data_IF_944596714549
#
_entry.id   IF_944596714549
#
_cell.length_a   1.000
_cell.length_b   1.000
_cell.length_c   1.000
_cell.angle_alpha   90.00
_cell.angle_beta   90.00
_cell.angle_gamma   90.00
#
_symmetry.space_group_name_H-M   'P 1'
#
loop_
_entity.id
_entity.type
_entity.pdbx_description
1 polymer ?
#
# COMPACT_ATOMS: atom_id res chain seq x y z
N UNK A 1 3.09 -3.43 18.22
CA UNK A 1 3.80 -2.68 19.40
C UNK A 1 3.19 -1.56 20.06
N UNK A 2 2.40 -0.94 19.69
CA UNK A 2 1.91 0.80 20.46
C UNK A 2 0.48 -0.01 20.89
N UNK A 3 0.05 -1.02 21.17
CA UNK A 3 -1.53 -1.80 21.14
C UNK A 3 -2.47 -1.36 20.61
N UNK A 4 -2.96 -0.37 19.19
CA UNK A 4 -3.90 -0.40 18.59
C UNK A 4 -4.69 -1.37 17.96
N UNK A 5 -5.80 -1.38 17.91
CA UNK A 5 -6.31 -2.95 18.02
C UNK A 5 -6.94 -2.27 16.02
N UNK A 6 -6.51 -3.22 15.13
CA UNK A 6 -6.49 -3.21 14.21
C UNK A 6 -7.81 -4.32 13.35
N UNK A 7 -8.08 -4.03 12.40
CA UNK A 7 -9.47 -4.67 11.57
C UNK A 7 -9.04 -5.27 10.50
N UNK A 8 -9.60 -6.84 9.98
CA UNK A 8 -9.91 -6.47 8.54
C UNK A 8 -10.50 -7.72 8.17
N UNK A 9 -11.05 -7.31 7.00
CA UNK A 9 -11.94 -8.68 6.46
C UNK A 9 -11.19 -10.03 6.38
N UNK A 10 -11.59 -11.70 5.99
CA UNK A 10 -10.79 -12.34 5.28
C UNK A 10 -12.45 -13.43 4.75
N UNK A 11 -12.35 -13.72 3.97
CA UNK A 11 -12.95 -15.06 2.86
C UNK A 11 -12.15 -15.92 2.48
N UNK A 12 -12.06 -16.92 2.54
CA UNK A 12 -11.71 -18.24 2.18
C UNK A 12 -12.10 -18.16 0.40
N UNK A 13 -11.53 -19.13 -0.38
CA UNK A 13 -11.50 -19.08 -1.16
C UNK A 13 -13.04 -20.16 -1.71
N UNK A 14 -13.40 -20.53 -2.54
CA UNK A 14 -14.28 -21.13 -2.44
C UNK A 14 -14.47 -23.13 -2.80
N UNK A 15 -12.99 -23.13 -3.00
CA UNK A 15 -11.88 -24.59 -3.20
C UNK A 15 -11.18 -24.20 -2.40
N UNK A 16 -10.32 -25.27 -1.48
CA UNK A 16 -9.02 -25.01 -0.96
C UNK A 16 -7.74 -24.80 -2.15
N UNK A 17 -7.42 -23.96 -1.52
CA UNK A 17 -6.13 -23.68 -2.53
C UNK A 17 -4.78 -22.95 -1.37
N UNK A 18 -3.99 -23.13 -1.44
CA UNK A 18 -2.81 -21.78 -0.73
C UNK A 18 -2.40 -20.21 -1.24
N UNK A 19 -2.87 -20.43 -2.50
CA UNK A 19 -3.43 -18.62 -3.39
C UNK A 19 -4.12 -17.91 -2.40
N UNK A 20 -2.83 -16.82 -2.19
CA UNK A 20 -3.66 -15.58 -1.12
C UNK A 20 -3.52 -14.32 -1.03
N UNK A 21 -4.23 -13.19 -1.22
CA UNK A 21 -4.56 -12.15 -1.81
C UNK A 21 -4.50 -11.08 -0.50
N UNK A 22 -3.62 -10.18 -0.33
CA UNK A 22 -4.04 -9.36 0.84
C UNK A 22 -4.17 -8.21 0.34
N UNK A 23 -5.27 -7.19 0.06
CA UNK A 23 -5.76 -5.98 -0.68
C UNK A 23 -5.67 -4.82 0.21
N UNK A 24 -4.82 -3.85 -0.07
CA UNK A 24 -4.99 -2.81 0.68
C UNK A 24 -5.24 -1.67 -0.14
N UNK A 25 -6.17 -0.60 0.84
CA UNK A 25 -7.30 0.25 0.39
C UNK A 25 -6.50 1.94 0.29
N UNK A 26 -6.90 2.31 -0.65
CA UNK A 26 -6.41 4.14 -1.04
C UNK A 26 -6.60 4.88 0.33
N UNK A 27 -6.08 6.26 0.49
CA UNK A 27 -6.90 7.18 1.32
C UNK A 27 -8.22 7.78 1.52
N UNK A 28 -8.88 7.71 2.44
CA UNK A 28 -9.97 7.86 2.91
C UNK A 28 -11.29 6.95 2.48
N UNK A 29 -10.44 6.12 1.91
CA UNK A 29 -11.07 4.35 1.81
C UNK A 29 -10.86 3.44 3.05
N UNK A 30 -11.78 2.26 2.77
CA UNK A 30 -11.75 1.05 3.61
C UNK A 30 -12.00 -0.58 3.39
N UNK A 31 -11.48 -1.35 4.14
CA UNK A 31 -11.44 -2.94 3.46
C UNK A 31 -12.83 -3.12 2.56
N UNK A 32 -14.42 -2.95 3.04
CA UNK A 32 -15.15 -3.04 2.62
C UNK A 32 -15.22 -2.51 0.74
N UNK A 33 -14.52 -1.24 0.89
CA UNK A 33 -14.49 -0.88 -0.52
C UNK A 33 -14.47 -1.50 -1.69
N UNK A 34 -12.59 -2.27 -1.03
CA UNK A 34 -12.26 -3.19 -1.97
C UNK A 34 -12.38 -4.79 -2.21
N UNK A 35 -13.92 -5.16 -1.80
CA UNK A 35 -14.64 -6.24 -1.94
C UNK A 35 -14.72 -6.18 -3.50
N UNK A 36 -14.84 -5.26 -4.49
CA UNK A 36 -14.86 -5.30 -5.64
C UNK A 36 -13.26 -6.18 -6.39
N UNK A 37 -12.61 -6.06 -6.18
CA UNK A 37 -11.32 -6.15 -6.27
C UNK A 37 -11.02 -7.65 -5.74
N UNK A 38 -11.46 -7.93 -4.24
CA UNK A 38 -11.20 -8.80 -3.25
C UNK A 38 -12.73 -10.35 -4.10
N UNK A 39 -13.45 -9.84 -4.59
CA UNK A 39 -13.74 -10.75 -5.69
C UNK A 39 -13.51 -11.06 -6.85
N UNK A 40 -13.19 -10.23 -7.39
CA UNK A 40 -12.31 -10.87 -8.57
C UNK A 40 -11.58 -12.08 -8.19
N UNK A 41 -10.11 -11.47 -6.94
CA UNK A 41 -9.18 -12.45 -6.28
C UNK A 41 -10.10 -13.80 -6.06
N UNK A 42 -10.81 -13.53 -5.40
CA UNK A 42 -11.77 -14.54 -4.58
C UNK A 42 -12.61 -15.56 -5.61
N UNK A 43 -13.57 -15.26 -6.42
CA UNK A 43 -14.65 -15.86 -7.35
C UNK A 43 -13.90 -16.27 -8.71
N UNK A 44 -13.25 -15.21 -8.93
CA UNK A 44 -12.50 -15.60 -10.87
C UNK A 44 -11.87 -16.16 -10.58
N UNK A 45 -10.50 -15.87 -9.81
CA UNK A 45 -8.64 -16.42 -9.47
C UNK A 45 -8.81 -17.47 -8.47
N UNK A 46 -10.10 -17.68 -7.87
CA UNK A 46 -9.81 -18.22 -6.41
C UNK A 46 -8.74 -18.17 -5.26
N UNK A 47 -8.45 -17.34 -5.19
CA UNK A 47 -8.10 -17.07 -4.06
C UNK A 47 -8.35 -16.93 -2.74
N UNK A 48 -8.14 -16.94 -1.31
CA UNK A 48 -8.61 -16.83 -0.37
C UNK A 48 -8.11 -15.18 -0.31
N UNK A 49 -8.61 -14.16 0.63
CA UNK A 49 -8.49 -12.80 0.72
C UNK A 49 -8.64 -12.81 2.00
N UNK A 50 -7.69 -11.54 2.41
CA UNK A 50 -7.63 -10.66 3.59
C UNK A 50 -7.34 -8.87 3.38
N UNK A 51 -8.82 -7.78 3.88
CA UNK A 51 -8.47 -6.85 3.41
C UNK A 51 -8.79 -6.18 4.77
N UNK A 52 -7.05 -5.63 5.27
CA UNK A 52 -6.80 -4.80 6.15
C UNK A 52 -7.92 -3.37 6.18
N UNK A 53 -7.95 -2.82 7.13
CA UNK A 53 -8.62 -1.73 7.31
C UNK A 53 -7.13 -0.78 7.70
N UNK A 54 -6.87 0.03 7.47
CA UNK A 54 -5.62 0.84 7.31
C UNK A 54 -5.62 1.26 8.59
N UNK A 55 -4.42 1.75 9.35
CA UNK A 55 -4.85 2.93 10.33
C UNK A 55 -5.43 4.15 10.68
N UNK A 56 -6.46 4.35 11.41
CA UNK A 56 -7.74 5.79 11.04
C UNK A 56 -8.89 5.76 10.19
N UNK A 57 -8.74 4.35 9.52
CA UNK A 57 -9.87 3.85 8.37
C UNK A 57 -10.52 2.60 8.97
N UNK A 58 -12.15 2.66 8.44
CA UNK A 58 -12.80 1.77 8.56
C UNK A 58 -13.28 1.28 10.33
N UNK A 59 -12.62 0.34 10.58
CA UNK A 59 -13.02 -0.26 12.15
C UNK A 59 -11.56 -0.33 12.78
N UNK A 60 -10.75 0.27 12.22
CA UNK A 60 -9.25 0.05 12.65
C UNK A 60 -9.05 1.64 13.65
N UNK A 61 -8.46 1.32 14.77
CA UNK A 61 -7.96 2.47 15.86
C UNK A 61 -6.99 3.42 14.93
N UNK A 62 -6.74 4.16 15.20
CA UNK A 62 -5.47 5.39 14.60
C UNK A 62 -5.87 6.82 15.61
N UNK A 63 -5.18 7.84 14.88
CA UNK A 63 -5.24 9.14 15.06
C UNK A 63 -4.77 9.95 13.58
N UNK A 64 -4.70 9.50 12.79
CA UNK A 64 -3.81 9.85 11.86
C UNK A 64 -3.82 8.99 10.70
N UNK A 65 -3.77 9.31 9.19
CA UNK A 65 -3.51 8.69 8.49
C UNK A 65 -1.49 8.50 8.00
N UNK A 66 -1.45 7.49 7.81
CA UNK A 66 0.34 7.20 7.71
C UNK A 66 0.73 7.22 6.82
N UNK A 67 0.37 7.61 5.32
CA UNK A 67 0.36 7.60 4.42
C UNK A 67 1.54 6.39 3.05
N UNK A 68 1.08 5.56 3.62
CA UNK A 68 1.69 4.35 3.71
C UNK A 68 3.02 3.96 3.94
N UNK A 69 3.48 4.83 5.04
CA UNK A 69 4.66 4.92 5.61
C UNK A 69 5.24 3.76 7.07
N UNK A 70 4.14 4.54 8.22
CA UNK A 70 4.15 2.94 9.28
C UNK A 70 3.03 1.98 8.66
N UNK A 71 2.21 2.31 7.78
CA UNK A 71 0.74 1.20 7.43
C UNK A 71 1.62 0.07 6.73
N UNK A 72 2.96 0.56 6.31
CA UNK A 72 3.70 -0.82 5.40
C UNK A 72 3.74 -1.93 7.15
N UNK A 73 3.78 -1.44 8.20
CA UNK A 73 4.45 -2.32 9.16
C UNK A 73 3.22 -3.04 9.15
N UNK A 74 1.85 -2.76 9.43
CA UNK A 74 0.82 -3.08 9.96
C UNK A 74 0.38 -4.14 9.03
N UNK A 75 0.78 -3.47 7.70
CA UNK A 75 0.65 -4.47 6.36
C UNK A 75 0.90 -5.75 6.33
N UNK A 76 2.46 -5.91 6.78
CA UNK A 76 3.28 -6.59 7.34
C UNK A 76 2.95 -8.21 7.73
N UNK A 77 2.39 -7.35 9.25
CA UNK A 77 1.89 -7.96 10.56
C UNK A 77 0.58 -8.77 9.77
N UNK A 78 -0.36 -8.28 9.02
CA UNK A 78 -1.43 -8.48 8.16
C UNK A 78 -1.42 -10.01 7.34
N UNK A 79 0.28 -9.59 6.47
CA UNK A 79 0.17 -10.91 5.78
C UNK A 79 0.52 -12.17 6.55
N UNK A 80 1.24 -12.01 7.61
CA UNK A 80 1.77 -12.73 8.68
C UNK A 80 0.08 -13.52 9.26
N UNK A 81 -0.55 -12.83 9.53
CA UNK A 81 -2.29 -12.65 9.89
C UNK A 81 -2.66 -13.98 8.34
N UNK A 82 -2.82 -13.38 7.83
CA UNK A 82 -2.91 -14.11 6.76
C UNK A 82 -2.57 -15.80 5.78
N UNK A 83 -1.30 -16.05 6.56
CA UNK A 83 -0.72 -16.79 6.05
C UNK A 83 -1.25 -17.82 7.20
N UNK A 84 -1.11 -17.47 8.19
CA UNK A 84 -1.13 -18.16 9.58
C UNK A 84 -2.91 -18.80 9.35
N UNK A 85 -3.62 -18.16 9.11
CA UNK A 85 -5.37 -18.24 8.83
C UNK A 85 -5.78 -19.56 7.68
N UNK A 86 -4.99 -19.29 6.19
CA UNK A 86 -4.86 -20.19 5.55
C UNK A 86 -3.88 -21.00 5.66
N UNK A 87 -3.31 -21.21 6.51
CA UNK A 87 -2.35 -23.01 6.97
C UNK A 87 -1.21 -22.87 6.59
N UNK A 88 -0.68 -21.44 6.90
CA UNK A 88 0.89 -21.20 7.11
C UNK A 88 2.01 -21.91 6.00
N UNK A 89 1.31 -22.27 4.84
CA UNK A 89 2.42 -22.05 3.25
C UNK A 89 1.29 -21.85 2.18
N UNK A 90 0.96 -20.71 2.43
CA UNK A 90 -0.06 -19.72 1.53
C UNK A 90 1.47 -19.05 0.30
N UNK A 91 0.94 -19.22 -1.01
CA UNK A 91 1.53 -18.44 -2.07
C UNK A 91 1.01 -16.84 -2.05
N UNK A 92 1.50 -15.84 -1.62
CA UNK A 92 0.97 -14.69 -1.48
C UNK A 92 0.82 -13.65 -2.44
N UNK A 93 0.26 -12.83 -3.07
CA UNK A 93 0.10 -11.92 -3.54
C UNK A 93 -0.01 -10.69 -2.53
N UNK A 94 0.40 -9.26 -2.51
CA UNK A 94 0.23 -8.30 -1.86
C UNK A 94 -0.55 -7.16 -3.06
N UNK A 95 -1.59 -6.47 -2.67
CA UNK A 95 -2.41 -5.93 -4.26
C UNK A 95 -2.66 -4.70 -3.50
N UNK A 96 -2.21 -3.29 -3.65
CA UNK A 96 -2.70 -2.10 -3.18
C UNK A 96 -3.30 -0.82 -4.23
N UNK A 97 -4.45 -0.08 -3.97
CA UNK A 97 -4.87 0.66 -4.93
C UNK A 97 -4.59 2.27 -4.41
N UNK A 98 -3.90 2.90 -5.13
CA UNK A 98 -3.67 4.55 -4.49
C UNK A 98 -2.39 4.63 -3.42
N UNK A 99 -3.26 5.34 -2.56
CA UNK A 99 -2.14 4.84 -0.99
C UNK A 99 -1.83 3.43 -0.67
N UNK A 100 -2.97 2.91 -0.98
CA UNK A 100 -2.45 1.37 -0.69
C UNK A 100 -1.32 0.91 -1.77
N UNK A 101 -1.26 1.30 -2.82
CA UNK A 101 -0.09 0.87 -3.84
C UNK A 101 1.22 1.40 -3.32
N UNK A 102 1.25 2.33 -3.37
CA UNK A 102 2.23 3.37 -2.58
C UNK A 102 2.46 2.14 -1.32
N UNK A 103 1.96 1.63 -0.08
CA UNK A 103 1.78 1.19 0.79
C UNK A 103 2.79 -0.12 0.40
N UNK A 104 2.02 -0.90 -0.90
CA UNK A 104 2.43 -2.13 -1.07
C UNK A 104 4.04 -1.97 -1.73
N UNK A 105 4.09 -1.06 -2.42
CA UNK A 105 5.46 -0.86 -2.97
C UNK A 105 7.08 -0.26 -1.56
N UNK A 106 5.85 0.54 -0.43
CA UNK A 106 7.17 0.48 0.56
C UNK A 106 7.58 -0.76 1.67
N UNK A 107 6.03 -1.83 1.38
CA UNK A 107 6.23 -3.43 1.81
C UNK A 107 7.13 -3.83 1.15
N UNK A 108 7.26 -4.00 -0.19
CA UNK A 108 7.91 -5.00 -1.06
C UNK A 108 9.79 -4.52 -0.60
N UNK A 109 9.85 -3.34 -0.40
CA UNK A 109 11.27 -3.07 -0.05
C UNK A 109 12.17 -3.55 1.37
N UNK A 110 11.09 -3.88 2.25
CA UNK A 110 11.58 -4.70 3.41
C UNK A 110 11.87 -6.28 3.15
N UNK A 111 12.36 -6.88 4.03
CA UNK A 111 12.63 -7.92 4.17
C UNK A 111 11.48 -9.06 4.17
N UNK A 112 11.50 -10.34 2.90
CA UNK A 112 9.96 -10.23 2.61
C UNK A 112 9.78 -11.88 3.12
N UNK A 113 8.93 -12.57 3.67
CA UNK A 113 8.85 -14.12 3.74
C UNK A 113 8.37 -15.11 2.43
N UNK A 114 9.39 -16.07 2.75
CA UNK A 114 9.07 -16.61 1.39
C UNK A 114 7.57 -17.26 0.83
N UNK A 115 6.79 -17.17 1.75
CA UNK A 115 5.14 -17.04 1.42
C UNK A 115 4.48 -16.16 0.11
N UNK A 116 5.87 -14.61 0.26
CA UNK A 116 5.24 -13.70 -0.61
C UNK A 116 5.74 -14.10 -2.15
N UNK A 117 5.02 -14.04 -3.00
CA UNK A 117 5.61 -14.15 -4.29
C UNK A 117 5.48 -12.98 -5.36
N UNK A 118 4.91 -12.25 -5.15
CA UNK A 118 4.38 -10.94 -6.06
C UNK A 118 3.23 -9.63 -5.24
N UNK A 119 4.19 -8.75 -5.88
CA UNK A 119 2.74 -7.66 -5.66
C UNK A 119 2.32 -6.77 -6.39
N UNK A 120 1.36 -5.82 -6.44
CA UNK A 120 0.34 -5.37 -7.18
C UNK A 120 0.53 -3.95 -6.71
N UNK A 121 0.86 -2.85 -7.63
CA UNK A 121 0.60 -1.35 -7.70
C UNK A 121 -0.20 -0.98 -9.01
N UNK A 122 -1.22 -0.60 -7.81
CA UNK A 122 -2.27 0.26 -9.40
C UNK A 122 -2.70 1.92 -8.69
N UNK A 123 -2.14 2.28 -9.38
CA UNK A 123 -2.06 3.78 -9.11
C UNK A 123 -1.31 4.26 -8.41
N UNK A 124 -0.47 4.11 -7.32
CA UNK A 124 0.61 4.20 -5.97
C UNK A 124 1.41 5.58 -6.90
N UNK A 125 1.79 6.66 -5.97
CA UNK A 125 2.58 7.33 -6.00
C UNK A 125 4.26 7.08 -5.45
N UNK A 126 5.19 7.90 -6.12
CA UNK A 126 6.62 8.13 -5.77
C UNK A 126 7.60 8.22 -4.31
N UNK A 127 6.53 9.48 -3.77
CA UNK A 127 6.70 9.30 -2.42
C UNK A 127 5.39 10.50 -2.05
N UNK A 128 5.57 10.24 -0.35
CA UNK A 128 4.69 11.46 0.00
C UNK A 128 4.67 12.97 -0.60
N UNK A 129 5.97 12.69 -0.28
CA UNK A 129 6.62 14.61 -0.49
C UNK A 129 5.86 14.60 -2.21
N UNK A 130 6.04 13.83 -3.07
CA UNK A 130 5.55 14.30 -4.41
C UNK A 130 4.30 14.62 -4.87
N UNK A 131 3.67 13.62 -4.21
CA UNK A 131 2.14 13.63 -3.76
C UNK A 131 1.84 14.95 -3.36
N UNK A 132 2.15 15.01 -2.20
CA UNK A 132 1.52 16.55 -1.20
C UNK A 132 2.19 18.22 -2.01
N UNK A 133 3.40 17.54 -2.36
CA UNK A 133 3.95 18.73 -3.64
C UNK A 133 2.41 19.30 -4.67
N UNK A 134 2.55 18.08 -5.44
CA UNK A 134 1.11 18.18 -6.47
C UNK A 134 -0.09 18.73 -5.99
N UNK A 135 -0.47 18.26 -5.14
CA UNK A 135 -2.04 18.75 -4.40
C UNK A 135 -1.83 20.31 -3.66
N UNK A 136 -0.53 20.43 -3.15
CA UNK A 136 -0.45 21.91 -2.74
C UNK A 136 -0.08 23.18 -4.29
N UNK A 137 0.03 22.09 -5.02
CA UNK A 137 0.77 23.47 -6.19
C UNK A 137 -0.72 23.08 -7.27
N UNK A 138 -1.25 22.14 -7.93
CA UNK A 138 -2.52 22.14 -8.63
C UNK A 138 -3.91 22.73 -8.09
N UNK A 139 -4.19 22.16 -6.68
CA UNK A 139 -5.45 22.57 -6.23
C UNK A 139 -5.55 23.62 -5.62
N UNK A 140 -4.42 24.07 -4.56
CA UNK A 140 -4.27 25.59 -3.97
C UNK A 140 -3.74 26.49 -4.84
N UNK A 141 -2.71 26.55 -5.62
CA UNK A 141 -1.80 27.45 -6.28
C UNK A 141 -0.51 27.58 -4.99
N UNK A 142 -0.68 26.78 -4.37
CA UNK A 142 0.52 27.06 -3.29
C UNK A 142 1.64 26.82 -3.83
N UNK A 143 3.10 27.02 -3.76
CA UNK A 143 4.35 26.43 -3.10
C UNK A 143 5.08 25.52 -2.67
N UNK A 144 5.57 24.76 -2.69
CA UNK A 144 6.24 24.01 -1.81
C UNK A 144 7.03 24.42 0.09
N UNK A 145 7.71 25.26 -0.39
CA UNK A 145 8.37 26.40 0.27
C UNK A 145 7.03 27.16 0.82
N UNK A 146 6.73 27.53 2.05
CA UNK A 146 7.44 26.59 3.24
C UNK A 146 6.34 25.48 3.64
N UNK A 147 5.39 25.94 3.24
CA UNK A 147 4.23 24.86 3.89
C UNK A 147 4.46 23.53 4.35
N UNK A 148 5.16 22.90 2.90
CA UNK A 148 5.34 21.46 2.58
C UNK A 148 6.77 21.16 3.70
N UNK A 149 6.90 21.80 3.82
CA UNK A 149 8.59 21.76 4.42
C UNK A 149 8.60 21.66 6.37
N UNK A 150 7.76 22.93 6.38
CA UNK A 150 7.43 22.80 7.87
C UNK A 150 5.91 21.63 8.32
N UNK A 151 5.01 21.13 7.40
CA UNK A 151 4.37 20.17 7.73
C UNK A 151 5.43 18.62 7.89
N UNK A 152 6.13 18.72 6.66
CA UNK A 152 6.63 17.52 7.15
C UNK A 152 7.80 16.92 8.35
N UNK A 153 8.41 18.47 8.59
CA UNK A 153 8.90 18.64 9.62
C UNK A 153 7.98 18.43 10.88
N UNK A 154 7.21 19.10 11.12
CA UNK A 154 5.62 18.81 12.11
C UNK A 154 5.63 17.53 12.17
N UNK A 155 5.35 16.51 11.17
CA UNK A 155 4.90 15.34 10.88
C UNK A 155 5.96 14.42 11.87
N UNK A 156 7.77 14.84 11.09
CA UNK A 156 8.43 13.86 12.06
C UNK A 156 8.74 14.06 13.65
N UNK A 157 8.20 15.07 13.85
CA UNK A 157 7.82 15.81 15.65
C UNK A 157 7.01 14.74 16.14
N UNK A 158 6.09 14.50 15.46
CA UNK A 158 5.05 14.54 16.43
C UNK A 158 4.08 13.13 15.83
N UNK A 159 4.82 12.28 14.78
CA UNK A 159 4.46 11.21 14.02
C UNK A 159 5.61 10.32 14.36
N UNK A 160 7.19 10.90 14.05
CA UNK A 160 8.26 10.03 13.79
C UNK A 160 8.29 9.48 12.55
N UNK A 161 8.16 10.67 11.45
CA UNK A 161 8.38 10.05 10.25
C UNK A 161 8.38 11.59 9.05
N UNK A 162 9.18 11.83 8.17
CA UNK A 162 8.92 12.63 7.30
C UNK A 162 8.73 12.24 5.66
N UNK A 163 7.92 13.26 4.95
CA UNK A 163 7.54 13.11 3.83
C UNK A 163 8.68 12.55 3.14
N UNK A 164 9.74 12.89 3.04
CA UNK A 164 10.86 12.52 1.89
C UNK A 164 11.06 11.30 2.09
N UNK A 165 11.42 10.63 3.89
CA UNK A 165 11.77 9.12 3.80
C UNK A 165 10.41 8.48 3.56
N UNK A 166 8.89 8.64 3.08
CA UNK A 166 8.15 7.96 2.85
C UNK A 166 7.61 8.13 1.10
N UNK A 167 8.84 7.18 0.81
CA UNK A 167 9.24 6.92 -0.81
C UNK A 167 8.81 5.35 -1.30
N UNK A 168 7.55 5.76 -1.93
CA UNK A 168 7.74 4.06 -2.65
C UNK A 168 8.70 4.33 -3.56
N UNK A 169 9.70 5.14 -4.62
CA UNK A 169 10.51 4.74 -5.23
C UNK A 169 11.98 4.17 -4.68
N UNK A 170 12.33 4.74 -3.59
CA UNK A 170 13.43 4.34 -2.54
C UNK A 170 12.93 2.58 -2.45
N UNK A 171 11.64 2.64 -2.34
CA UNK A 171 12.02 1.10 -1.32
C UNK A 171 11.58 -0.30 -2.60
N UNK A 172 11.08 0.48 -3.93
CA UNK A 172 11.03 -0.68 -4.86
C UNK A 172 12.14 -1.11 -5.56
N UNK A 173 12.86 0.00 -5.61
CA UNK A 173 14.82 -0.52 -5.81
C UNK A 173 15.28 -1.54 -5.05
N UNK A 174 14.67 -2.16 -3.81
CA UNK A 174 15.24 -3.04 -3.47
C UNK A 174 14.54 -4.53 -3.42
N UNK A 175 13.31 -3.93 -3.86
CA UNK A 175 12.42 -5.03 -4.22
C UNK A 175 12.84 -6.28 -5.21
N UNK A 176 13.27 -7.57 -5.01
CA UNK A 176 13.36 -8.63 -5.94
C UNK A 176 12.70 -9.46 -6.36
N UNK A 177 11.07 -9.26 -5.52
CA UNK A 177 10.11 -10.02 -6.35
C UNK A 177 9.23 -9.53 -7.02
N UNK A 178 8.38 -9.87 -8.35
CA UNK A 178 7.52 -9.81 -9.14
C UNK A 178 6.89 -8.48 -9.15
N UNK A 179 6.67 -7.78 -9.09
CA UNK A 179 5.88 -6.52 -9.65
C UNK A 179 4.99 -5.76 -10.75
N UNK A 180 3.55 -6.23 -10.45
CA UNK A 180 2.79 -5.54 -11.99
C UNK A 180 2.45 -4.14 -11.01
N UNK A 181 2.51 -3.57 -12.30
CA UNK A 181 1.94 -2.08 -12.31
C UNK A 181 0.95 -1.83 -13.21
N UNK A 182 0.19 -1.21 -12.37
CA UNK A 182 -1.08 -0.48 -13.33
C UNK A 182 -1.38 0.96 -12.68
N UNK A 183 -1.53 1.77 -14.27
CA UNK A 183 -2.04 3.01 -13.86
C UNK A 183 -2.71 3.62 -15.04
N UNK A 184 -3.71 4.66 -14.49
CA UNK A 184 -4.26 4.80 -15.43
C UNK A 184 -3.71 6.49 -16.42
N UNK A 185 -3.89 6.36 -17.57
CA UNK A 185 -3.23 7.23 -18.79
C UNK A 185 -3.44 9.10 -18.12
N UNK A 186 -4.88 8.76 -18.26
CA UNK A 186 -5.01 10.40 -17.52
C UNK A 186 -5.93 10.25 -16.34
N UNK A 187 -5.30 10.07 -15.03
CA UNK A 187 -4.77 9.82 -13.70
C UNK A 187 -4.53 11.52 -13.15
N UNK A 188 -5.31 12.74 -13.20
CA UNK A 188 -4.85 13.66 -12.80
C UNK A 188 -4.73 13.44 -11.08
N UNK A 189 -5.05 12.80 -10.40
CA UNK A 189 -5.30 13.01 -8.83
C UNK A 189 -3.35 12.04 -8.57
N UNK A 190 -3.59 10.92 -8.69
CA UNK A 190 -1.82 10.38 -8.57
C UNK A 190 -1.52 10.23 -10.50
N UNK A 191 -0.47 11.46 -10.54
CA UNK A 191 -0.03 11.49 -11.72
C UNK A 191 0.63 10.55 -12.66
N UNK A 192 0.35 10.17 -13.92
CA UNK A 192 0.83 9.39 -14.66
C UNK A 192 2.41 8.80 -14.72
N UNK A 193 3.04 9.88 -14.86
CA UNK A 193 4.71 9.55 -14.68
C UNK A 193 5.40 9.32 -13.64
N UNK A 194 4.64 8.96 -12.59
CA UNK A 194 4.97 8.73 -11.44
C UNK A 194 4.80 6.82 -11.31
N UNK A 195 4.24 6.51 -12.05
CA UNK A 195 4.16 5.16 -13.01
C UNK A 195 5.59 4.47 -13.72
N UNK A 196 5.91 5.36 -14.45
CA UNK A 196 7.31 5.36 -15.11
C UNK A 196 8.37 5.53 -14.61
N UNK A 197 8.18 6.10 -13.33
CA UNK A 197 9.57 6.11 -12.38
C UNK A 197 9.78 4.95 -11.91
N UNK A 198 8.64 4.61 -11.29
CA UNK A 198 8.58 3.49 -10.42
C UNK A 198 8.82 2.34 -11.05
N UNK A 199 7.92 2.27 -12.58
CA UNK A 199 8.61 1.55 -13.03
C UNK A 199 10.06 1.18 -13.93
N UNK A 200 10.80 1.84 -13.83
CA UNK A 200 11.78 2.07 -14.61
C UNK A 200 13.20 2.06 -13.52
N UNK A 201 12.75 2.49 -12.11
CA UNK A 201 13.34 1.95 -10.74
C UNK A 201 13.59 0.79 -10.07
N UNK A 202 12.19 -0.41 -10.21
CA UNK A 202 11.99 -1.08 -9.73
C UNK A 202 13.25 -2.27 -10.64
N UNK A 203 13.77 -3.54 -10.18
CA UNK A 203 14.55 -4.18 -10.79
C UNK A 203 13.69 -5.70 -11.25
N UNK A 204 13.91 -6.23 -12.55
CA UNK A 204 13.44 -7.19 -12.44
C UNK A 204 13.24 -8.26 -11.93
N UNK A 205 12.35 -9.10 -11.66
CA UNK A 205 11.22 -8.79 -12.55
C UNK A 205 10.25 -7.69 -12.34
N UNK A 206 9.37 -7.40 -13.45
CA UNK A 206 8.67 -6.28 -13.51
C UNK A 206 7.48 -6.03 -15.03
#
# INVERSE_FOLDING_TARGET
PDGARLHAYYVAAPSPTSKTAVIVHGYTDNAIRMMMIGYLYNQSLGYNILLPDLRYSGLSEGDAFQMGWLDRKDVMQWMNVANEIYGGSTQMVVHGISMGGATTMMVSGEPQPDYVKCFVDDCGYTSVWDQFSKELKEDFGIPAFPILYTSSWLCDLTKGWNFTEASSLEQVKKCQLPMLFIHGEKDDYVQTWMVYDLFEAKPEPK
#
